data_IF_298329545668
#
_entry.id   IF_298329545668
#
_cell.length_a   1.000
_cell.length_b   1.000
_cell.length_c   1.000
_cell.angle_alpha   90.00
_cell.angle_beta   90.00
_cell.angle_gamma   90.00
#
_symmetry.space_group_name_H-M   'P 1'
#
loop_
_entity.id
_entity.type
_entity.pdbx_description
1 polymer ?
#
# COMPACT_ATOMS: atom_id res chain seq x y z
N UNK A 1 25.75 13.68 -4.54
CA UNK A 1 25.07 12.01 -3.95
C UNK A 1 24.10 11.64 -4.79
N UNK A 2 24.14 12.20 -5.89
CA UNK A 2 22.85 11.82 -7.02
C UNK A 2 23.55 12.01 -8.33
N UNK A 3 25.29 12.23 -8.23
CA UNK A 3 26.10 12.37 -9.76
C UNK A 3 26.43 11.17 -10.02
N UNK A 4 25.92 10.00 -9.08
CA UNK A 4 26.81 8.53 -9.56
C UNK A 4 25.20 7.26 -9.39
N UNK A 5 24.92 7.21 -11.08
CA UNK A 5 23.78 6.27 -10.80
C UNK A 5 24.05 4.81 -9.83
N UNK A 6 22.78 4.08 -9.35
CA UNK A 6 23.58 2.93 -9.02
C UNK A 6 23.76 1.56 -10.21
N UNK A 7 25.26 0.94 -9.78
CA UNK A 7 25.66 0.32 -10.80
C UNK A 7 24.44 -0.47 -11.35
N UNK A 8 23.75 -1.43 -10.30
CA UNK A 8 22.96 -1.93 -11.22
C UNK A 8 21.69 -1.62 -12.17
N UNK A 9 22.08 -0.46 -12.44
CA UNK A 9 21.31 0.09 -13.58
C UNK A 9 22.18 0.54 -14.51
N UNK A 10 23.72 0.58 -14.30
CA UNK A 10 24.54 1.07 -15.16
C UNK A 10 24.62 0.37 -16.51
N UNK A 11 23.97 -0.60 -17.17
CA UNK A 11 23.95 -1.01 -18.14
C UNK A 11 22.30 -0.31 -19.27
N UNK A 12 21.22 0.25 -18.21
CA UNK A 12 20.09 0.84 -19.01
C UNK A 12 19.73 2.19 -18.88
N UNK A 13 20.51 2.83 -18.75
CA UNK A 13 20.45 4.23 -19.40
C UNK A 13 21.95 4.80 -19.71
N UNK A 14 21.80 6.04 -20.50
CA UNK A 14 22.84 6.97 -21.37
C UNK A 14 23.25 7.65 -19.82
N UNK A 15 24.57 8.01 -19.68
CA UNK A 15 25.06 8.92 -18.82
C UNK A 15 24.17 10.82 -18.52
N UNK A 16 23.92 10.77 -19.61
CA UNK A 16 22.91 12.57 -20.20
C UNK A 16 21.43 12.43 -19.60
N UNK A 17 20.82 11.02 -19.96
CA UNK A 17 19.35 10.86 -19.08
C UNK A 17 19.55 10.52 -17.71
N UNK A 18 20.43 10.56 -17.22
CA UNK A 18 20.66 10.46 -15.20
C UNK A 18 20.90 11.78 -14.99
N UNK A 19 22.00 12.73 -15.76
CA UNK A 19 21.92 13.89 -15.72
C UNK A 19 20.63 14.71 -15.68
N UNK A 20 19.75 14.68 -16.53
CA UNK A 20 18.72 15.19 -16.91
C UNK A 20 17.31 14.69 -15.92
N UNK A 21 17.67 13.38 -15.48
CA UNK A 21 16.70 12.83 -14.55
C UNK A 21 17.38 13.35 -12.98
N UNK A 22 18.27 13.43 -12.79
CA UNK A 22 18.87 14.38 -11.13
C UNK A 22 18.09 15.80 -11.20
N UNK A 23 18.50 16.60 -12.51
CA UNK A 23 18.52 17.69 -12.56
C UNK A 23 16.86 18.28 -12.21
N UNK A 24 16.12 17.35 -13.31
CA UNK A 24 14.20 17.10 -13.30
C UNK A 24 13.99 16.81 -11.33
N UNK A 25 14.24 15.39 -11.11
CA UNK A 25 14.20 15.53 -9.39
C UNK A 25 14.67 16.69 -8.18
N UNK A 26 15.52 17.11 -8.49
CA UNK A 26 16.25 18.16 -7.99
C UNK A 26 15.40 19.62 -8.43
N UNK A 27 14.73 20.01 -9.03
CA UNK A 27 13.96 20.98 -9.35
C UNK A 27 12.90 21.43 -8.22
N UNK A 28 12.76 22.56 -8.05
CA UNK A 28 12.08 23.15 -6.57
C UNK A 28 10.33 22.90 -7.39
N UNK A 29 10.07 22.75 -8.69
CA UNK A 29 8.71 22.18 -8.95
C UNK A 29 8.87 20.88 -8.97
N UNK A 30 9.80 20.23 -8.98
CA UNK A 30 9.56 18.65 -8.41
C UNK A 30 9.14 18.62 -6.74
N UNK A 31 10.23 19.34 -5.84
CA UNK A 31 9.68 19.13 -4.83
C UNK A 31 8.61 19.62 -3.94
N UNK A 32 7.58 20.86 -4.90
CA UNK A 32 6.62 21.54 -5.00
C UNK A 32 5.65 20.09 -4.78
N UNK A 33 5.72 19.90 -6.32
CA UNK A 33 4.71 18.98 -6.45
C UNK A 33 5.09 17.34 -5.57
N UNK A 34 6.01 16.97 -5.23
CA UNK A 34 6.19 15.74 -4.08
C UNK A 34 5.46 15.88 -3.31
N UNK A 35 5.97 17.14 -2.15
CA UNK A 35 4.94 17.75 -1.17
C UNK A 35 3.98 18.21 -1.02
N UNK A 36 2.89 17.98 -2.44
CA UNK A 36 1.85 18.47 -2.56
C UNK A 36 1.06 16.64 -2.33
N UNK A 37 1.31 15.65 -3.35
CA UNK A 37 1.29 14.39 -3.32
C UNK A 37 1.43 13.95 -1.38
N UNK A 38 2.72 14.47 -1.13
CA UNK A 38 2.82 13.88 0.74
C UNK A 38 1.67 14.03 1.29
N UNK A 39 1.26 15.72 1.34
CA UNK A 39 0.39 16.16 2.30
C UNK A 39 -0.80 15.28 1.83
N UNK A 40 -1.35 14.91 0.59
CA UNK A 40 -2.55 14.70 0.05
C UNK A 40 -2.20 13.35 0.88
N UNK A 41 -1.63 12.39 0.88
CA UNK A 41 -1.65 11.11 1.50
C UNK A 41 -1.32 11.13 2.54
N UNK A 42 -1.11 11.86 3.41
CA UNK A 42 -1.13 12.10 5.06
C UNK A 42 -2.53 12.31 5.57
N UNK A 43 -3.42 12.72 4.51
CA UNK A 43 -4.62 12.99 5.29
C UNK A 43 -5.76 11.39 4.89
N UNK A 44 -5.34 10.24 4.40
CA UNK A 44 -5.81 9.33 4.57
C UNK A 44 -5.50 8.75 6.22
N UNK A 45 -7.30 8.27 6.21
CA UNK A 45 -7.39 7.74 7.85
C UNK A 45 -7.33 6.53 7.76
N UNK A 46 -7.27 5.84 6.66
CA UNK A 46 -7.00 4.31 7.01
C UNK A 46 -6.09 3.64 5.93
N UNK A 47 -5.33 4.02 6.09
CA UNK A 47 -4.06 3.20 5.08
C UNK A 47 -4.12 1.98 4.69
N UNK A 48 -4.20 1.80 2.86
CA UNK A 48 -3.96 0.60 2.87
C UNK A 48 -3.04 -0.04 2.70
N UNK A 49 -2.14 -0.88 3.35
CA UNK A 49 -1.09 -1.85 3.30
C UNK A 49 -1.17 -3.20 1.70
N UNK A 50 -2.53 -2.91 1.27
CA UNK A 50 -2.28 -4.24 0.20
C UNK A 50 -0.98 -3.41 -1.36
N UNK A 51 -0.32 -4.68 -1.28
CA UNK A 51 0.48 -4.11 -2.26
C UNK A 51 0.42 -4.39 -3.69
N UNK A 52 1.30 -4.01 -4.48
CA UNK A 52 0.82 -3.77 -5.53
C UNK A 52 0.19 -5.25 -6.79
N UNK A 53 -0.95 -4.92 -6.97
CA UNK A 53 -2.63 -6.03 -7.12
C UNK A 53 -3.55 -6.09 -6.54
N UNK A 54 -3.59 -5.20 -5.47
CA UNK A 54 -4.85 -4.50 -4.83
C UNK A 54 -5.22 -5.55 -3.84
N UNK A 55 -6.79 -5.42 -3.98
CA UNK A 55 -7.63 -6.53 -3.44
C UNK A 55 -7.42 -8.06 -3.89
N UNK A 56 -7.59 -7.81 -5.41
CA UNK A 56 -7.32 -9.07 -5.69
C UNK A 56 -6.11 -10.03 -5.78
N UNK A 57 -5.18 -9.55 -5.42
CA UNK A 57 -3.94 -10.20 -4.53
C UNK A 57 -4.02 -10.37 -3.04
N UNK A 58 -4.68 -10.12 -2.71
CA UNK A 58 -5.49 -10.64 -1.20
C UNK A 58 -6.33 -11.71 -0.98
N UNK A 59 -7.16 -11.59 -2.14
CA UNK A 59 -8.13 -12.52 -2.44
C UNK A 59 -7.31 -14.29 -2.88
N UNK A 60 -6.20 -13.96 -3.81
CA UNK A 60 -5.86 -15.17 -4.07
C UNK A 60 -5.02 -15.20 -3.10
N UNK A 61 -4.27 -14.69 -1.98
CA UNK A 61 -3.45 -15.15 -0.98
C UNK A 61 -4.58 -16.23 -0.04
N UNK A 62 -5.80 -15.23 0.16
CA UNK A 62 -6.43 -16.03 0.92
C UNK A 62 -6.94 -17.48 0.28
N UNK A 63 -7.38 -17.34 -0.21
CA UNK A 63 -7.73 -18.16 -1.18
C UNK A 63 -6.45 -19.59 -1.21
N UNK A 64 -5.58 -19.25 -1.24
CA UNK A 64 -4.14 -20.66 -0.68
C UNK A 64 -4.32 -20.23 0.57
N UNK A 65 -4.34 -19.64 1.80
CA UNK A 65 -4.70 -20.01 2.88
C UNK A 65 -5.62 -20.60 2.99
N UNK A 66 -6.68 -21.03 2.57
CA UNK A 66 -8.14 -21.65 3.00
C UNK A 66 -8.42 -22.67 1.75
N UNK A 67 -7.26 -23.00 1.30
CA UNK A 67 -7.27 -24.41 0.59
C UNK A 67 -8.50 -24.18 -0.95
N UNK A 68 -8.72 -23.17 -1.51
CA UNK A 68 -9.54 -22.76 -2.21
C UNK A 68 -11.08 -23.06 -2.12
N UNK A 69 -11.26 -23.38 -0.55
CA UNK A 69 -12.86 -23.89 0.11
C UNK A 69 -13.31 -23.06 -0.26
N UNK A 70 -13.76 -21.54 -0.84
CA UNK A 70 -14.25 -20.25 -0.63
C UNK A 70 -13.97 -19.92 -2.18
N UNK A 71 -15.52 -19.50 -2.53
CA UNK A 71 -15.84 -18.76 -4.33
C UNK A 71 -16.57 -17.57 -3.67
N UNK A 72 -16.47 -16.84 -2.63
CA UNK A 72 -17.20 -15.69 -2.27
C UNK A 72 -16.24 -15.35 -0.99
N UNK A 73 -15.30 -14.22 -0.92
CA UNK A 73 -14.63 -13.62 0.36
C UNK A 73 -15.31 -12.94 0.93
N UNK A 74 -15.73 -12.51 2.16
CA UNK A 74 -16.64 -11.66 3.18
C UNK A 74 -15.36 -10.03 2.62
N UNK A 75 -16.51 -9.31 2.44
CA UNK A 75 -16.06 -8.09 2.42
C UNK A 75 -15.21 -7.26 3.55
N UNK A 76 -15.79 -7.75 5.03
CA UNK A 76 -15.16 -6.79 6.01
C UNK A 76 -13.89 -7.77 6.32
N UNK A 77 -13.66 -9.05 6.21
CA UNK A 77 -12.27 -9.96 6.82
C UNK A 77 -11.35 -8.76 5.03
N UNK A 78 -11.66 -8.78 4.02
CA UNK A 78 -10.75 -8.22 3.08
C UNK A 78 -10.33 -6.93 3.75
N UNK A 79 -11.39 -6.50 4.03
CA UNK A 79 -11.30 -4.64 4.46
C UNK A 79 -10.06 -4.93 5.55
N UNK A 80 -10.48 -5.89 6.84
CA UNK A 80 -9.61 -5.85 7.88
C UNK A 80 -7.91 -6.38 6.95
N UNK A 81 -7.62 -7.49 6.13
CA UNK A 81 -6.46 -8.13 5.75
C UNK A 81 -5.97 -6.77 4.73
N UNK A 82 -6.75 -5.96 4.15
CA UNK A 82 -6.06 -4.93 3.17
C UNK A 82 -5.32 -3.81 4.14
N UNK A 83 -6.04 -3.72 5.45
CA UNK A 83 -5.12 -2.43 6.21
C UNK A 83 -4.60 -2.82 7.46
N UNK A 84 -4.59 -4.56 7.37
CA UNK A 84 -3.17 -4.88 8.05
C UNK A 84 -1.98 -4.46 7.74
N UNK A 85 -1.07 -4.22 8.75
CA UNK A 85 0.30 -4.15 7.58
C UNK A 85 1.61 -5.52 8.12
N UNK A 86 2.54 -5.37 7.59
CA UNK A 86 2.98 -6.40 6.94
C UNK A 86 3.32 -7.44 8.48
N UNK A 87 3.79 -6.59 9.79
CA UNK A 87 3.77 -7.42 11.18
C UNK A 87 2.43 -7.84 11.82
N UNK A 88 1.04 -7.36 11.03
CA UNK A 88 -0.05 -7.97 11.49
C UNK A 88 -0.53 -6.75 12.33
N UNK A 89 -0.17 -5.80 12.62
CA UNK A 89 -0.91 -4.46 13.19
C UNK A 89 -1.61 -3.50 12.08
N UNK A 90 -3.06 -3.33 13.03
CA UNK A 90 -3.55 -1.97 12.27
C UNK A 90 -2.93 -0.69 12.83
N UNK A 91 -3.22 0.28 12.32
CA UNK A 91 -3.21 1.60 12.78
C UNK A 91 -4.15 2.09 13.82
N UNK A 92 -4.88 2.63 14.25
CA UNK A 92 -5.52 2.98 15.46
C UNK A 92 -6.84 3.66 14.97
N UNK A 93 -7.13 4.44 13.40
CA UNK A 93 -8.22 4.43 13.11
C UNK A 93 -8.76 3.16 12.08
N UNK A 94 -8.17 2.40 12.05
CA UNK A 94 -8.46 1.07 11.55
C UNK A 94 -8.62 -0.10 12.63
N UNK A 95 -8.57 -0.19 13.48
CA UNK A 95 -8.05 -1.03 14.64
C UNK A 95 -9.93 -0.67 15.09
N UNK A 96 -10.45 0.78 15.58
CA UNK A 96 -11.68 0.43 15.91
C UNK A 96 -12.25 0.27 14.78
N UNK A 97 -12.40 0.38 13.38
CA UNK A 97 -13.39 0.28 12.55
C UNK A 97 -13.21 -1.70 12.49
N UNK A 98 -12.13 -2.03 12.38
CA UNK A 98 -12.09 -3.53 12.39
C UNK A 98 -12.40 -4.54 13.40
N UNK A 99 -12.70 -3.42 14.66
CA UNK A 99 -13.46 -4.17 16.25
C UNK A 99 -15.08 -3.89 16.83
N UNK A 100 -15.02 -3.02 15.26
CA UNK A 100 -16.59 -2.69 15.16
C UNK A 100 -17.27 -3.87 14.74
N UNK A 101 -16.43 -3.74 13.07
CA UNK A 101 -16.95 -4.70 12.26
C UNK A 101 -16.87 -6.77 13.04
N UNK A 102 -15.53 -6.81 13.82
CA UNK A 102 -16.07 -8.06 14.61
C UNK A 102 -16.93 -7.67 15.84
N UNK A 103 -17.12 -7.11 16.28
CA UNK A 103 -18.66 -7.20 17.40
C UNK A 103 -19.54 -6.93 16.70
N UNK A 104 -20.21 -6.62 15.63
CA UNK A 104 -20.80 -6.84 14.63
C UNK A 104 -21.40 -8.42 14.61
N UNK A 105 -20.42 -8.68 13.93
CA UNK A 105 -20.80 -9.74 13.54
C UNK A 105 -21.13 -11.34 14.68
N UNK A 106 -20.49 -10.71 15.86
CA UNK A 106 -20.87 -11.13 16.66
C UNK A 106 -22.11 -11.24 17.78
N UNK A 107 -23.05 -10.12 17.42
CA UNK A 107 -24.60 -9.26 17.91
C UNK A 107 -25.14 -10.10 17.12
N UNK A 108 -25.01 -10.63 15.63
CA UNK A 108 -26.15 -11.63 14.89
C UNK A 108 -26.40 -12.94 14.79
N UNK A 109 -25.42 -13.45 15.83
CA UNK A 109 -25.47 -14.78 15.77
C UNK A 109 -26.11 -15.36 16.99
N UNK A 110 -25.80 -13.96 18.16
CA UNK A 110 -26.60 -14.18 19.77
C UNK A 110 -28.71 -14.27 19.17
#
# INVERSE_FOLDING_TARGET
MLDRPPDAYASCYKPEDWKEFVAKRCSPEWAKKRKKMQDIRSQNTYNHHAGRGGVKKVEEKLEKELGHQLTIYDRADLWIRIHTNKNGELDGPAQEVADRIVSSIYHICA
#
